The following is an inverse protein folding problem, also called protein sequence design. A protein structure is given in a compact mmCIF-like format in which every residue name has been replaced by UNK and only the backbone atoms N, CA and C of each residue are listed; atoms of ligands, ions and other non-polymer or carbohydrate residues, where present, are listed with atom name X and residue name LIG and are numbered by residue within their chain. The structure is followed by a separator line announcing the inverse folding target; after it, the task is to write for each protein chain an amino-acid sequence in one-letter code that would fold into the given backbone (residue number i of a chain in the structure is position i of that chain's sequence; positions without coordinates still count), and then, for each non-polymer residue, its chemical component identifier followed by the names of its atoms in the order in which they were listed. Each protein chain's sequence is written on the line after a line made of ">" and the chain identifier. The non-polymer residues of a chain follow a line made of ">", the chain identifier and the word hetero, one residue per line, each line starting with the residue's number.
data_IF_587636138781
#
_entry.id   IF_587636138781
#
_cell.length_a   1.000
_cell.length_b   1.000
_cell.length_c   1.000
_cell.angle_alpha   90.00
_cell.angle_beta   90.00
_cell.angle_gamma   90.00
#
_symmetry.space_group_name_H-M   'P 1'
#
loop_
_entity.id
_entity.type
_entity.pdbx_description
1 polymer ?
#
# COMPACT_ATOMS: atom_id res chain seq x y z
N UNK A 1 17.39 -4.57 27.11
CA UNK A 1 17.37 -5.22 28.53
C UNK A 1 16.82 -3.61 29.40
N UNK A 2 15.14 -3.49 29.45
CA UNK A 2 14.14 -4.49 29.46
C UNK A 2 12.85 -4.07 28.57
N UNK A 3 12.18 -5.05 28.43
CA UNK A 3 11.18 -4.62 27.95
C UNK A 3 10.23 -5.15 28.98
N UNK A 4 9.68 -3.76 29.60
CA UNK A 4 8.39 -4.11 31.05
C UNK A 4 6.86 -4.22 30.93
N UNK A 5 6.61 -5.59 31.03
CA UNK A 5 4.93 -5.53 31.25
C UNK A 5 4.57 -4.68 32.06
N UNK A 6 3.72 -4.11 32.05
CA UNK A 6 2.73 -3.21 32.88
C UNK A 6 2.08 -3.98 33.36
N UNK A 7 1.57 -3.23 35.33
CA UNK A 7 0.30 -3.59 35.63
C UNK A 7 0.54 -4.49 36.69
N UNK A 8 -0.90 -4.30 38.12
CA UNK A 8 -0.77 -4.83 38.75
C UNK A 8 -2.07 -4.41 39.27
N UNK A 9 -3.36 -5.20 39.87
CA UNK A 9 -4.34 -4.26 40.55
C UNK A 9 -4.91 -3.78 41.68
N UNK A 10 -4.38 -2.45 42.10
CA UNK A 10 -5.20 -1.75 43.10
C UNK A 10 -5.29 -0.24 42.72
N UNK A 11 -5.43 0.13 41.43
CA UNK A 11 -6.01 -0.63 40.24
C UNK A 11 -5.03 -0.09 38.98
N UNK A 12 -4.47 -1.52 38.49
CA UNK A 12 -3.59 -1.37 37.39
C UNK A 12 -3.37 -2.43 36.83
N UNK A 13 -4.17 -2.76 35.47
CA UNK A 13 -4.34 -4.80 35.17
C UNK A 13 -3.03 -5.47 34.46
N UNK A 14 -3.00 -6.73 35.12
CA UNK A 14 -1.49 -6.79 34.98
C UNK A 14 -1.74 -7.76 33.40
N UNK A 15 -0.76 -7.10 33.06
CA UNK A 15 -1.56 -7.16 31.30
C UNK A 15 -0.99 -8.25 29.98
N UNK A 16 -1.93 -9.33 30.19
CA UNK A 16 -1.97 -10.24 29.19
C UNK A 16 -2.40 -9.65 27.88
N UNK A 17 -3.14 -8.73 27.62
CA UNK A 17 -2.67 -7.78 26.50
C UNK A 17 -1.42 -6.99 26.44
N UNK A 18 -0.85 -6.80 27.14
CA UNK A 18 0.19 -5.39 27.08
C UNK A 18 1.59 -6.61 26.62
N UNK A 19 1.75 -7.82 26.87
CA UNK A 19 2.48 -8.50 26.69
C UNK A 19 2.67 -9.00 24.94
N UNK A 20 1.14 -9.02 24.46
CA UNK A 20 1.21 -9.02 23.34
C UNK A 20 1.41 -7.56 22.22
N UNK A 21 1.25 -6.46 22.87
CA UNK A 21 1.36 -5.07 22.55
C UNK A 21 2.75 -4.87 22.23
N UNK A 22 4.07 -5.95 22.68
CA UNK A 22 5.35 -5.54 22.26
C UNK A 22 6.30 -5.48 21.23
N UNK A 23 5.30 -5.63 20.12
CA UNK A 23 5.54 -5.28 18.60
C UNK A 23 6.21 -6.71 18.04
N UNK A 24 5.27 -8.13 17.89
CA UNK A 24 5.38 -8.71 16.77
C UNK A 24 5.71 -8.22 15.48
N UNK A 25 7.15 -9.54 14.43
CA UNK A 25 6.76 -9.12 12.90
C UNK A 25 5.46 -10.25 13.19
N UNK A 26 4.28 -9.90 11.81
CA UNK A 26 3.78 -10.44 10.87
C UNK A 26 3.78 -11.13 9.71
N UNK A 27 4.14 -12.25 9.34
CA UNK A 27 3.96 -12.63 8.03
C UNK A 27 3.07 -13.28 7.44
N UNK A 28 2.42 -13.10 6.63
CA UNK A 28 1.50 -13.75 5.58
C UNK A 28 1.84 -14.27 4.61
N UNK A 29 1.33 -15.48 4.21
CA UNK A 29 1.57 -15.93 2.74
C UNK A 29 1.03 -15.90 1.66
N UNK A 30 0.39 -14.40 1.86
CA UNK A 30 -0.33 -13.88 0.58
C UNK A 30 -0.42 -12.29 1.14
N UNK A 31 0.48 -11.77 1.05
CA UNK A 31 1.07 -9.73 1.03
C UNK A 31 0.22 -9.57 -0.21
N UNK A 32 -0.70 -9.70 -1.19
CA UNK A 32 -1.21 -9.46 -2.41
C UNK A 32 -2.80 -9.51 -1.80
N UNK A 33 -2.74 -10.63 -0.97
CA UNK A 33 -4.17 -10.75 -0.45
C UNK A 33 -4.62 -10.08 0.68
N UNK A 34 -3.77 -8.72 1.23
CA UNK A 34 -3.81 -7.94 2.08
C UNK A 34 -4.98 -6.73 1.58
N UNK A 35 -5.55 -6.55 2.41
CA UNK A 35 -7.08 -5.35 2.05
C UNK A 35 -6.40 -4.23 3.13
N UNK A 36 -6.50 -2.81 2.10
CA UNK A 36 -5.69 -1.50 2.72
C UNK A 36 -6.64 -0.74 3.10
N UNK A 37 -6.63 -0.51 4.91
CA UNK A 37 -7.63 0.25 5.53
C UNK A 37 -7.47 1.76 5.38
N UNK A 38 -5.89 1.56 4.59
CA UNK A 38 -5.24 3.03 4.88
C UNK A 38 -4.34 3.30 5.90
N UNK A 39 -3.70 4.50 5.80
CA UNK A 39 -2.79 5.05 6.71
C UNK A 39 -1.88 3.74 7.16
N UNK A 40 -1.52 3.51 5.94
CA UNK A 40 0.02 2.17 6.34
C UNK A 40 -1.13 0.43 6.93
N UNK A 41 -2.33 0.74 7.60
CA UNK A 41 -3.11 -0.03 8.05
C UNK A 41 -3.29 -1.31 7.03
N UNK A 42 -3.40 -2.67 6.91
CA UNK A 42 -3.85 -3.40 6.71
C UNK A 42 -4.37 -4.46 7.10
N UNK A 43 -5.59 -5.20 6.35
CA UNK A 43 -6.48 -6.08 7.34
C UNK A 43 -6.37 -7.66 6.50
N UNK A 44 -5.69 -9.01 7.65
CA UNK A 44 -6.26 -10.24 6.84
C UNK A 44 -7.01 -10.30 5.73
N UNK A 45 -7.46 -11.11 4.85
CA UNK A 45 -8.53 -11.60 4.12
C UNK A 45 -8.49 -13.09 4.11
N UNK A 46 -10.05 -13.56 3.35
CA UNK A 46 -9.33 -15.43 3.01
C UNK A 46 -8.46 -15.42 1.87
N UNK A 47 -7.62 -14.11 1.05
CA UNK A 47 -6.97 -14.61 0.35
C UNK A 47 -5.30 -14.19 0.90
N UNK A 48 -5.22 -13.55 1.72
CA UNK A 48 -4.22 -13.67 2.05
C UNK A 48 -3.33 -14.54 3.38
N UNK A 49 -4.45 -15.31 4.36
CA UNK A 49 -4.28 -16.44 4.76
C UNK A 49 -4.48 -15.62 6.46
N UNK A 50 -3.79 -16.37 7.06
CA UNK A 50 -3.82 -16.00 8.88
C UNK A 50 -2.24 -15.00 9.16
N UNK A 51 -2.49 -14.59 9.91
CA UNK A 51 -1.11 -13.99 10.30
C UNK A 51 -0.01 -14.73 11.13
N UNK A 52 0.78 -15.19 10.05
CA UNK A 52 1.74 -15.66 10.95
C UNK A 52 3.30 -15.19 12.07
N UNK A 53 3.15 -15.66 13.01
CA UNK A 53 4.29 -14.58 13.98
C UNK A 53 5.65 -15.25 13.52
N UNK A 54 6.51 -14.04 12.92
CA UNK A 54 7.95 -14.27 12.62
C UNK A 54 9.20 -13.95 13.14
N UNK A 55 9.62 -14.89 14.13
CA UNK A 55 10.86 -14.71 15.19
C UNK A 55 12.30 -14.32 14.35
N UNK A 56 11.75 -14.36 13.16
CA UNK A 56 13.15 -14.53 12.69
C UNK A 56 13.73 -12.57 11.85
N UNK A 57 13.05 -11.67 11.97
CA UNK A 57 13.17 -10.36 11.44
C UNK A 57 13.87 -9.98 12.73
N UNK A 58 15.05 -9.19 12.72
CA UNK A 58 15.40 -8.56 13.53
C UNK A 58 15.07 -7.53 13.83
N UNK A 59 14.63 -6.39 14.55
CA UNK A 59 14.09 -5.12 15.55
C UNK A 59 15.19 -4.34 15.42
N UNK A 60 15.33 -3.04 13.94
CA UNK A 60 16.07 -1.97 14.26
C UNK A 60 15.39 -1.14 15.05
N UNK A 61 16.37 -0.95 16.26
CA UNK A 61 15.44 0.51 16.74
C UNK A 61 16.39 2.07 16.33
N UNK A 62 15.33 2.98 16.67
CA UNK A 62 15.95 4.33 16.37
C UNK A 62 16.36 4.69 14.36
N UNK A 63 15.32 3.85 13.80
CA UNK A 63 15.66 3.54 12.27
C UNK A 63 14.24 3.89 12.07
N UNK A 64 13.90 4.38 10.16
CA UNK A 64 12.35 4.68 9.90
C UNK A 64 12.76 4.02 8.56
N UNK A 65 11.40 3.00 8.27
CA UNK A 65 11.54 2.54 6.99
C UNK A 65 11.19 3.77 6.06
N UNK A 66 11.85 3.94 5.25
CA UNK A 66 11.94 4.57 3.89
C UNK A 66 11.19 3.93 2.29
N UNK A 67 9.89 4.94 2.46
CA UNK A 67 9.20 3.84 0.88
C UNK A 67 9.81 3.76 0.02
N UNK A 68 9.77 2.63 -0.62
CA UNK A 68 10.44 2.10 -1.86
C UNK A 68 9.97 2.87 -3.25
N UNK A 69 9.77 3.76 -2.64
CA UNK A 69 8.80 5.02 -4.09
C UNK A 69 9.60 5.99 -4.58
N UNK A 70 10.48 5.68 -5.63
CA UNK A 70 11.04 5.99 -6.77
C UNK A 70 10.23 7.49 -7.35
N UNK A 71 9.73 8.61 -6.79
CA UNK A 71 9.08 9.67 -7.58
C UNK A 71 9.97 10.10 -8.64
N UNK A 72 10.60 9.99 -9.31
CA UNK A 72 11.56 10.60 -10.26
C UNK A 72 10.84 9.69 -11.73
N UNK A 73 11.19 8.49 -11.13
CA UNK A 73 10.58 7.32 -12.48
C UNK A 73 8.54 7.30 -12.17
N UNK A 74 8.16 7.53 -11.47
CA UNK A 74 6.83 7.73 -11.07
C UNK A 74 6.60 8.89 -11.96
N UNK A 75 6.86 9.81 -11.88
CA UNK A 75 6.63 11.20 -12.76
C UNK A 75 6.61 10.98 -14.13
N UNK A 76 8.00 10.03 -14.30
CA UNK A 76 8.16 9.45 -15.73
C UNK A 76 7.30 8.84 -16.04
N UNK A 77 6.86 7.92 -15.33
CA UNK A 77 5.66 6.84 -15.87
C UNK A 77 4.14 7.75 -15.95
N UNK A 78 3.87 8.54 -15.12
CA UNK A 78 2.41 9.91 -15.32
C UNK A 78 2.88 10.48 -16.80
N UNK A 79 4.20 10.97 -17.07
CA UNK A 79 3.48 11.71 -18.20
C UNK A 79 3.49 11.46 -19.72
N UNK A 80 4.41 9.89 -19.57
CA UNK A 80 4.04 9.11 -20.43
C UNK A 80 2.46 8.41 -20.73
N UNK A 81 2.14 8.11 -19.83
CA UNK A 81 0.59 7.90 -19.67
C UNK A 81 -0.12 8.86 -20.07
N UNK A 82 -0.11 10.43 -19.61
CA UNK A 82 -0.31 11.67 -20.27
C UNK A 82 -0.14 11.67 -21.97
N UNK A 83 1.13 11.47 -22.28
CA UNK A 83 1.35 11.74 -23.40
C UNK A 83 0.54 10.74 -24.52
N UNK A 84 0.61 9.32 -24.04
CA UNK A 84 -0.46 8.37 -24.62
C UNK A 84 -1.82 8.47 -24.84
N UNK A 85 -2.61 9.18 -23.43
CA UNK A 85 -3.69 9.99 -23.80
C UNK A 85 -3.93 10.79 -24.75
N UNK A 86 -3.11 11.90 -24.64
CA UNK A 86 -3.02 12.79 -25.39
C UNK A 86 -2.72 12.48 -27.11
N UNK A 87 -1.83 11.60 -27.12
CA UNK A 87 -2.03 11.16 -28.45
C UNK A 87 -3.22 10.28 -29.16
N UNK A 88 -4.09 9.29 -27.95
CA UNK A 88 -5.38 8.85 -28.76
C UNK A 88 -6.64 10.08 -28.68
N UNK A 89 -6.53 10.85 -27.99
CA UNK A 89 -7.23 12.11 -27.43
C UNK A 89 -7.33 12.57 -29.55
N UNK A 90 -5.85 13.00 -29.86
CA UNK A 90 -5.64 13.39 -30.91
C UNK A 90 -6.44 13.06 -32.03
N UNK A 91 -5.75 11.74 -31.94
CA UNK A 91 -5.80 10.42 -32.70
C UNK A 91 -8.15 10.54 -32.83
N UNK A 92 -8.76 10.33 -31.86
CA UNK A 92 -10.49 10.53 -31.81
C UNK A 92 -10.66 11.81 -32.77
N UNK A 93 -10.04 12.97 -32.04
CA UNK A 93 -10.30 14.27 -32.99
C UNK A 93 -10.50 14.58 -34.07
N UNK A 94 -9.45 14.05 -34.72
CA UNK A 94 -9.02 14.23 -36.53
C UNK A 94 -9.56 13.04 -37.00
N UNK A 95 -9.87 11.98 -35.85
CA UNK A 95 -11.42 11.09 -36.77
C UNK A 95 -12.36 11.38 -36.65
N UNK A 96 -13.32 12.48 -35.97
CA UNK A 96 -14.41 12.90 -36.03
C UNK A 96 -14.30 14.19 -37.06
N UNK A 97 -13.15 14.76 -37.23
CA UNK A 97 -12.72 15.90 -37.87
C UNK A 97 -13.07 15.28 -39.71
N UNK A 98 -12.03 14.17 -39.80
CA UNK A 98 -12.25 13.52 -40.88
C UNK A 98 -13.83 13.12 -41.38
N UNK A 99 -14.44 12.86 -40.64
CA UNK A 99 -15.99 11.94 -40.38
C UNK A 99 -16.93 13.25 -40.98
N UNK A 100 -16.80 14.26 -39.96
CA UNK A 100 -17.33 15.56 -40.51
C UNK A 100 -17.15 16.17 -41.58
N UNK A 101 -16.00 16.09 -42.19
CA UNK A 101 -15.78 16.87 -43.38
C UNK A 101 -16.10 15.93 -44.82
N UNK A 102 -16.08 14.39 -44.61
CA UNK A 102 -17.07 13.17 -45.66
C UNK A 102 -18.37 13.42 -45.42
N UNK A 103 -19.05 13.82 -44.50
CA UNK A 103 -20.38 13.74 -44.28
C UNK A 103 -21.07 15.43 -44.78
N UNK A 104 -19.97 15.94 -44.95
CA UNK A 104 -20.47 17.94 -45.70
C UNK A 104 -20.12 17.86 -47.38
N UNK A 105 -19.39 16.64 -48.04
CA UNK A 105 -19.19 16.00 -49.17
C UNK A 105 -20.37 15.65 -49.70
N UNK A 106 -21.32 14.90 -49.12
CA UNK A 106 -22.92 14.24 -49.77
C UNK A 106 -23.92 15.44 -50.12
#
# INVERSE_FOLDING_TARGET
>A
NHITVPFIEGTSKPDYEALTQMIGVYTFDNNFGLELLGSNKMTATERSGEAVADTSIDKIRMALERSNTDIAGDMVRIIETQRSYQMSARVVQTADELERITNNLR
#
